data_IF_089475650471
#
_entry.id   IF_089475650471
#
_cell.length_a   1.000
_cell.length_b   1.000
_cell.length_c   1.000
_cell.angle_alpha   90.00
_cell.angle_beta   90.00
_cell.angle_gamma   90.00
#
_symmetry.space_group_name_H-M   'P 1'
#
loop_
_entity.id
_entity.type
_entity.pdbx_description
1 polymer ?
#
# COMPACT_ATOMS: atom_id res chain seq x y z
N UNK A 1 -15.62 -16.96 -15.83
CA UNK A 1 -14.72 -16.30 -14.66
C UNK A 1 -14.35 -16.98 -13.22
N UNK A 2 -13.16 -17.05 -13.42
CA UNK A 2 -12.37 -18.04 -12.22
C UNK A 2 -12.67 -17.42 -11.26
N UNK A 3 -13.18 -17.68 -10.45
CA UNK A 3 -13.65 -16.87 -8.73
C UNK A 3 -12.08 -16.90 -8.32
N UNK A 4 -12.02 -15.44 -8.42
CA UNK A 4 -10.74 -14.95 -7.09
C UNK A 4 -10.98 -15.75 -5.99
N UNK A 5 -9.94 -16.42 -5.14
CA UNK A 5 -9.86 -17.17 -4.22
C UNK A 5 -9.81 -16.23 -3.17
N UNK A 6 -10.48 -15.77 -1.80
CA UNK A 6 -10.20 -14.82 -0.96
C UNK A 6 -9.51 -14.89 0.31
N UNK A 7 -8.33 -13.94 0.39
CA UNK A 7 -7.43 -14.82 1.29
C UNK A 7 -7.39 -13.57 2.35
N UNK A 8 -7.44 -13.62 3.63
CA UNK A 8 -7.08 -12.73 4.29
C UNK A 8 -5.84 -12.05 4.73
N UNK A 9 -5.42 -10.79 4.53
CA UNK A 9 -4.27 -10.23 4.51
C UNK A 9 -4.29 -9.50 5.69
N UNK A 10 -3.11 -9.57 6.54
CA UNK A 10 -2.37 -8.17 6.82
C UNK A 10 -2.29 -7.54 6.63
N UNK A 11 -3.36 -5.65 6.61
CA UNK A 11 -3.08 -4.58 6.27
C UNK A 11 -2.12 -3.85 6.62
N UNK A 12 -1.01 -3.11 6.49
CA UNK A 12 -0.54 -2.30 7.31
C UNK A 12 -0.99 -0.86 6.75
N UNK A 13 -1.26 0.50 7.40
CA UNK A 13 -1.68 1.54 7.08
C UNK A 13 -1.11 2.75 7.49
N UNK A 14 0.00 3.26 7.25
CA UNK A 14 0.75 4.22 7.54
C UNK A 14 1.16 5.76 7.12
N UNK A 15 1.75 6.60 7.15
CA UNK A 15 1.60 8.19 6.57
C UNK A 15 1.96 8.65 7.77
N UNK A 16 2.39 10.22 7.44
CA UNK A 16 2.88 11.17 8.19
C UNK A 16 1.78 11.78 9.16
N UNK A 17 2.40 12.13 10.35
CA UNK A 17 1.56 12.94 11.03
C UNK A 17 0.18 13.63 10.30
N UNK A 18 -0.99 13.68 10.89
CA UNK A 18 -1.71 14.99 9.61
C UNK A 18 -2.51 14.14 8.45
N UNK A 19 -2.02 13.35 7.78
CA UNK A 19 -2.31 12.48 6.50
C UNK A 19 -3.68 11.99 6.29
N UNK A 20 -4.42 12.17 7.53
CA UNK A 20 -5.93 11.57 7.39
C UNK A 20 -6.21 10.09 7.60
N UNK A 21 -5.44 9.11 8.04
CA UNK A 21 -5.53 7.47 8.62
C UNK A 21 -7.07 7.51 8.87
N UNK A 22 -7.00 8.43 9.87
CA UNK A 22 -8.31 8.07 10.62
C UNK A 22 -9.40 8.11 10.49
N UNK A 23 -9.50 9.29 9.19
CA UNK A 23 -10.62 9.49 8.86
C UNK A 23 -11.17 8.30 7.37
N UNK A 24 -10.18 8.12 6.76
CA UNK A 24 -9.91 7.25 5.84
C UNK A 24 -10.64 5.91 6.61
N UNK A 25 -9.65 5.08 7.58
CA UNK A 25 -10.50 4.20 8.13
C UNK A 25 -11.66 4.05 8.67
N UNK A 26 -12.48 4.98 9.07
CA UNK A 26 -13.20 5.54 9.64
C UNK A 26 -14.46 4.84 8.37
N UNK A 27 -14.46 5.34 7.22
CA UNK A 27 -15.14 4.98 6.38
C UNK A 27 -14.84 3.70 5.60
N UNK A 28 -13.93 3.20 5.65
CA UNK A 28 -13.57 1.33 5.11
C UNK A 28 -13.74 0.68 6.02
N UNK A 29 -14.16 1.06 7.15
CA UNK A 29 -14.82 0.46 8.07
C UNK A 29 -16.28 -0.30 8.18
N UNK A 30 -17.29 0.71 7.41
CA UNK A 30 -18.78 1.17 7.07
C UNK A 30 -18.98 -0.08 6.14
N UNK A 31 -17.76 -0.59 5.50
CA UNK A 31 -17.95 -0.92 4.23
C UNK A 31 -17.81 -2.66 4.31
N UNK A 32 -18.78 -3.11 4.37
CA UNK A 32 -18.91 -4.68 4.81
C UNK A 32 -18.41 -5.32 3.80
N UNK A 33 -18.31 -5.34 2.39
CA UNK A 33 -17.96 -6.26 1.76
C UNK A 33 -16.42 -6.56 1.96
N UNK A 34 -15.70 -5.54 2.68
CA UNK A 34 -14.21 -5.68 2.53
C UNK A 34 -13.58 -6.24 3.42
N UNK A 35 -14.75 -6.73 4.46
CA UNK A 35 -14.60 -7.90 5.75
C UNK A 35 -13.39 -7.29 6.58
N UNK A 36 -13.38 -6.44 6.82
CA UNK A 36 -12.55 -5.96 7.70
C UNK A 36 -12.56 -5.96 9.34
N UNK A 37 -10.81 -6.27 9.94
CA UNK A 37 -10.98 -6.15 11.49
C UNK A 37 -9.92 -4.94 11.24
N UNK A 38 -10.09 -4.12 12.71
CA UNK A 38 -9.03 -3.00 12.52
C UNK A 38 -8.72 -3.80 14.18
N UNK A 39 -6.93 -3.87 13.95
CA UNK A 39 -5.79 -4.15 14.81
C UNK A 39 -6.51 -2.93 16.09
N UNK A 40 -6.36 -3.48 17.56
CA UNK A 40 -6.60 -2.74 18.75
C UNK A 40 -4.95 -2.94 19.17
N UNK A 41 -4.23 -1.77 19.62
CA UNK A 41 -2.80 -2.01 19.97
C UNK A 41 -3.22 -1.88 21.26
N UNK A 42 -1.73 -2.70 22.04
CA UNK A 42 -1.63 -2.86 23.72
C UNK A 42 -0.93 -0.92 23.66
N UNK A 43 -1.02 -0.92 24.99
CA UNK A 43 -0.43 0.63 25.35
C UNK A 43 -0.54 0.47 27.42
N UNK A 44 0.89 1.21 27.78
CA UNK A 44 1.22 0.92 29.30
C UNK A 44 0.32 2.23 29.36
N UNK A 45 -0.11 3.01 29.40
CA UNK A 45 -0.82 4.56 29.24
C UNK A 45 -2.20 4.11 29.98
N UNK A 46 -2.26 4.93 31.34
CA UNK A 46 -3.53 4.82 32.03
C UNK A 46 -4.97 5.00 30.53
N UNK A 47 -5.74 4.31 30.86
CA UNK A 47 -7.42 4.52 30.21
C UNK A 47 -7.85 6.03 30.09
N UNK A 48 -7.73 6.63 28.82
CA UNK A 48 -8.91 8.10 29.38
C UNK A 48 -10.26 8.10 30.04
N UNK A 49 -10.74 8.48 30.31
CA UNK A 49 -12.20 8.69 30.19
C UNK A 49 -13.33 8.51 28.70
N UNK A 50 -14.03 7.57 29.22
CA UNK A 50 -15.00 6.81 28.14
C UNK A 50 -14.03 5.92 27.32
N UNK A 51 -12.52 5.51 27.54
CA UNK A 51 -11.88 4.31 26.83
C UNK A 51 -12.12 3.05 27.59
N UNK A 52 -12.42 1.89 26.89
CA UNK A 52 -12.80 0.69 27.31
C UNK A 52 -11.45 -0.07 26.64
N UNK A 53 -11.18 -0.80 27.46
CA UNK A 53 -9.82 -2.09 27.57
C UNK A 53 -10.66 -3.16 26.33
N UNK A 54 -9.80 -3.39 25.81
CA UNK A 54 -10.06 -4.18 24.31
C UNK A 54 -11.30 -3.97 23.17
N UNK A 55 -11.53 -2.71 23.29
CA UNK A 55 -12.06 -2.09 22.25
C UNK A 55 -11.26 -0.75 21.60
N UNK A 56 -10.85 0.05 22.50
CA UNK A 56 -9.87 1.19 22.33
C UNK A 56 -8.56 0.54 22.05
N UNK A 57 -7.98 0.06 23.59
CA UNK A 57 -6.76 -0.32 23.72
C UNK A 57 -6.60 -1.09 24.45
N UNK A 58 -5.79 -2.49 24.29
CA UNK A 58 -5.50 -3.61 25.25
C UNK A 58 -4.61 -2.73 26.65
N UNK A 59 -5.15 -1.99 27.47
CA UNK A 59 -4.19 -1.42 28.57
C UNK A 59 -3.64 -2.32 29.77
N UNK A 60 -2.20 -2.34 29.48
CA UNK A 60 -1.16 -3.00 30.40
C UNK A 60 -0.11 -2.50 31.43
N UNK A 61 0.34 -3.04 32.26
CA UNK A 61 1.29 -2.74 33.26
C UNK A 61 2.80 -2.61 32.15
N UNK A 62 3.53 -1.70 32.59
CA UNK A 62 4.74 -2.07 31.76
C UNK A 62 5.79 -3.23 31.93
N UNK A 63 5.69 -3.83 33.29
CA UNK A 63 5.96 -5.01 33.16
C UNK A 63 5.31 -5.95 32.02
N UNK A 64 4.21 -6.31 31.82
CA UNK A 64 3.43 -7.30 31.00
C UNK A 64 3.86 -6.65 29.65
N UNK A 65 3.79 -5.15 29.24
CA UNK A 65 4.33 -4.66 28.03
C UNK A 65 6.00 -5.51 27.36
N UNK A 66 6.48 -5.62 28.51
CA UNK A 66 7.89 -5.81 28.18
C UNK A 66 8.09 -7.13 28.17
N UNK A 67 6.94 -8.19 28.83
CA UNK A 67 6.52 -9.09 29.00
C UNK A 67 6.51 -9.67 27.55
N UNK A 68 5.71 -9.44 27.08
CA UNK A 68 5.05 -9.31 25.86
C UNK A 68 6.11 -9.60 24.44
N UNK A 69 7.19 -8.01 24.73
CA UNK A 69 8.40 -7.78 23.63
C UNK A 69 8.70 -9.09 23.90
N UNK A 70 9.59 -9.48 25.16
CA UNK A 70 10.66 -10.79 25.54
C UNK A 70 9.63 -11.78 24.81
N UNK A 71 8.65 -12.33 24.61
CA UNK A 71 7.83 -13.51 24.10
C UNK A 71 7.52 -13.58 22.87
N UNK A 72 8.40 -12.21 21.78
CA UNK A 72 7.74 -11.62 20.49
C UNK A 72 6.53 -12.06 20.22
N UNK A 73 5.69 -11.65 21.33
CA UNK A 73 3.63 -11.41 20.80
C UNK A 73 3.62 -10.18 20.05
N UNK A 74 4.27 -9.57 20.40
CA UNK A 74 4.03 -8.24 19.27
C UNK A 74 4.80 -8.01 17.86
N UNK A 75 4.17 -7.40 17.00
CA UNK A 75 4.11 -7.20 15.53
C UNK A 75 4.91 -5.64 15.28
N UNK A 76 4.75 -5.19 16.24
CA UNK A 76 5.44 -4.10 16.12
C UNK A 76 5.23 -3.40 17.62
N UNK A 77 6.52 -2.53 17.93
CA UNK A 77 6.16 -1.45 19.23
C UNK A 77 6.98 -0.51 19.14
N UNK A 78 7.00 0.99 19.44
CA UNK A 78 7.45 2.07 20.04
C UNK A 78 6.86 2.88 21.65
N UNK A 79 7.96 3.63 21.29
CA UNK A 79 7.72 4.17 23.32
C UNK A 79 7.38 5.39 22.47
N UNK A 80 6.65 6.14 23.47
CA UNK A 80 6.28 7.63 23.34
C UNK A 80 5.59 8.36 24.12
N UNK A 81 6.45 9.05 24.93
CA UNK A 81 6.42 10.34 25.65
C UNK A 81 6.46 9.27 27.10
N UNK A 82 7.05 8.11 26.90
CA UNK A 82 7.44 7.35 28.22
C UNK A 82 5.78 6.22 28.18
N UNK A 83 4.89 6.28 27.29
CA UNK A 83 4.18 5.08 27.21
C UNK A 83 4.59 3.73 25.90
N UNK A 84 4.64 2.47 26.33
CA UNK A 84 4.82 1.88 25.50
C UNK A 84 3.39 1.87 24.28
N UNK A 85 3.33 1.75 23.23
CA UNK A 85 2.93 0.91 22.26
C UNK A 85 2.99 -0.27 21.15
N UNK A 86 1.88 -1.09 21.08
CA UNK A 86 2.34 -1.75 19.98
C UNK A 86 1.49 -2.94 19.68
N UNK A 87 1.33 -3.53 18.57
CA UNK A 87 0.23 -4.40 18.12
C UNK A 87 0.18 -5.82 18.21
N UNK A 88 -0.78 -6.14 19.45
CA UNK A 88 -0.63 -7.85 19.89
C UNK A 88 -0.84 -8.95 18.98
N UNK A 89 0.02 -9.55 18.75
CA UNK A 89 0.32 -10.85 16.80
C UNK A 89 -1.23 -11.57 17.15
N UNK A 90 -1.17 -11.98 18.52
CA UNK A 90 -2.45 -13.37 18.70
C UNK A 90 -3.92 -12.67 18.23
N UNK A 91 -4.06 -11.42 18.47
CA UNK A 91 -5.33 -10.81 17.90
C UNK A 91 -5.22 -10.51 16.63
N UNK A 92 -4.22 -9.71 15.92
CA UNK A 92 -4.15 -10.01 14.91
C UNK A 92 -4.24 -11.31 13.69
N UNK A 93 -3.49 -12.57 14.18
CA UNK A 93 -4.21 -13.59 13.86
C UNK A 93 -5.09 -13.87 13.87
N UNK A 94 -5.75 -14.06 15.31
CA UNK A 94 -7.50 -14.58 15.85
C UNK A 94 -8.11 -13.98 14.65
N UNK A 95 -8.13 -12.84 14.02
CA UNK A 95 -9.27 -12.16 13.40
C UNK A 95 -8.89 -12.94 12.11
N UNK A 96 -7.60 -12.79 11.82
CA UNK A 96 -7.35 -13.00 10.15
C UNK A 96 -7.16 -14.88 10.01
N UNK A 97 -7.70 -15.34 11.15
CA UNK A 97 -8.10 -17.18 11.21
C UNK A 97 -9.48 -17.32 10.78
N UNK A 98 -10.22 -16.10 11.77
CA UNK A 98 -11.99 -15.91 11.61
C UNK A 98 -12.05 -15.00 9.87
N UNK A 99 -10.87 -15.55 9.09
CA UNK A 99 -11.28 -14.88 7.48
C UNK A 99 -11.24 -13.30 7.44
N UNK A 100 -10.98 -12.50 8.32
CA UNK A 100 -11.31 -11.21 8.43
C UNK A 100 -9.88 -10.66 7.77
N UNK A 101 -9.96 -9.60 7.02
CA UNK A 101 -8.56 -8.86 6.62
C UNK A 101 -8.33 -7.54 7.55
N UNK A 102 -7.25 -8.06 8.60
CA UNK A 102 -6.61 -6.93 9.75
C UNK A 102 -5.92 -5.72 9.16
N UNK A 103 -6.57 -4.46 9.47
CA UNK A 103 -5.73 -3.44 9.34
C UNK A 103 -5.22 -2.52 10.67
N UNK A 104 -4.03 -2.85 10.80
CA UNK A 104 -2.59 -1.85 11.57
C UNK A 104 -3.03 -0.66 11.05
N UNK A 105 -3.63 -0.06 11.92
CA UNK A 105 -3.33 2.09 11.57
C UNK A 105 -2.27 2.25 12.72
N UNK A 106 -1.11 2.12 12.07
CA UNK A 106 0.65 2.32 12.87
C UNK A 106 1.47 3.70 12.23
N UNK A 107 2.27 4.20 13.51
CA UNK A 107 3.11 5.39 13.00
C UNK A 107 3.84 4.74 11.72
N UNK A 108 5.18 5.44 10.84
CA UNK A 108 5.80 4.82 9.98
C UNK A 108 6.77 4.25 10.77
N UNK A 109 7.27 4.22 11.73
CA UNK A 109 7.96 3.48 12.64
C UNK A 109 7.56 2.08 12.82
N UNK A 110 6.77 1.91 13.51
CA UNK A 110 5.97 0.70 13.45
C UNK A 110 5.81 -0.35 11.83
N UNK A 111 5.16 0.57 11.00
CA UNK A 111 5.24 -0.08 10.11
C UNK A 111 6.63 -0.57 9.23
N UNK A 112 7.64 0.20 9.61
CA UNK A 112 8.54 0.03 9.23
C UNK A 112 9.12 -1.46 10.00
N UNK A 113 9.19 -2.10 11.07
CA UNK A 113 9.15 -3.18 11.93
C UNK A 113 8.01 -4.24 11.44
N UNK A 114 6.32 -3.80 10.95
CA UNK A 114 5.87 -4.75 10.60
C UNK A 114 6.07 -5.09 9.26
N UNK A 115 6.32 -4.80 8.41
CA UNK A 115 7.11 -4.59 6.58
C UNK A 115 8.01 -5.60 6.58
N UNK A 116 9.24 -5.60 7.73
CA UNK A 116 10.32 -5.76 7.74
C UNK A 116 10.15 -7.47 8.62
N UNK A 117 9.52 -8.02 9.65
CA UNK A 117 9.57 -8.72 10.44
C UNK A 117 8.38 -9.77 10.23
N UNK A 118 7.09 -9.35 9.67
CA UNK A 118 6.12 -9.95 8.99
C UNK A 118 5.73 -10.77 7.04
N UNK A 119 5.53 -11.90 7.19
CA UNK A 119 5.13 -12.00 6.05
C UNK A 119 4.20 -12.20 4.94
N UNK A 120 4.08 -11.46 3.85
CA UNK A 120 3.07 -10.97 3.23
C UNK A 120 1.95 -9.96 3.57
N UNK A 121 2.87 -8.93 4.29
CA UNK A 121 1.71 -7.87 4.28
C UNK A 121 1.72 -6.97 3.26
N UNK A 122 0.23 -6.45 3.26
CA UNK A 122 -0.46 -5.70 2.26
C UNK A 122 0.38 -4.38 3.19
N UNK A 123 1.32 -3.59 2.09
CA UNK A 123 1.62 -2.15 2.60
C UNK A 123 1.07 -1.10 2.03
N UNK A 124 0.44 -0.25 2.87
CA UNK A 124 0.02 1.20 2.23
C UNK A 124 0.38 2.31 2.93
N UNK A 125 1.10 3.20 1.88
CA UNK A 125 1.60 4.61 2.58
C UNK A 125 0.46 5.84 2.32
N UNK A 126 -0.30 6.32 3.20
CA UNK A 126 -0.85 7.77 2.62
C UNK A 126 0.13 8.78 2.92
N UNK A 127 -0.30 9.21 1.75
CA UNK A 127 0.86 11.01 1.90
C UNK A 127 -0.02 11.62 1.29
N UNK A 128 -0.12 13.12 1.53
CA UNK A 128 -1.10 14.70 1.52
C UNK A 128 -0.23 14.54 0.08
N UNK A 129 -1.26 15.45 -0.84
CA UNK A 129 -0.86 15.75 -2.36
C UNK A 129 0.23 16.75 -2.18
N UNK A 130 0.47 17.48 -1.21
CA UNK A 130 1.49 18.24 -1.31
C UNK A 130 1.84 18.51 0.54
N UNK A 131 3.42 19.37 0.45
CA UNK A 131 3.95 19.63 1.90
C UNK A 131 2.89 20.74 2.34
N UNK A 132 2.59 21.73 1.69
CA UNK A 132 1.81 22.94 2.48
C UNK A 132 0.54 22.76 2.74
N UNK A 133 -0.04 21.69 2.03
CA UNK A 133 -1.17 20.97 2.63
C UNK A 133 -1.28 19.91 4.02
N UNK A 134 -0.21 19.58 3.89
CA UNK A 134 0.51 18.52 5.22
C UNK A 134 0.79 19.68 6.61
N UNK A 135 1.48 21.00 6.26
CA UNK A 135 1.63 22.14 7.21
C UNK A 135 0.12 22.83 7.65
N UNK A 136 -0.86 23.10 6.30
CA UNK A 136 -2.32 23.46 6.91
C UNK A 136 -3.01 22.37 7.94
N UNK A 137 -3.07 21.73 7.48
CA UNK A 137 -3.62 20.17 8.04
C UNK A 137 -3.10 19.63 9.87
N UNK A 138 -1.86 20.45 10.01
CA UNK A 138 -1.06 20.54 10.92
C UNK A 138 -1.85 21.14 12.13
N UNK A 139 -1.23 22.65 11.25
CA UNK A 139 -1.76 23.58 11.84
C UNK A 139 -3.22 24.01 12.44
N UNK A 140 -4.23 23.14 11.70
CA UNK A 140 -5.56 23.35 11.89
C UNK A 140 -6.02 22.95 12.80
N UNK A 141 -5.32 22.25 13.76
CA UNK A 141 -5.19 21.46 15.09
C UNK A 141 -4.91 22.42 16.32
N UNK A 142 -5.13 23.79 15.82
CA UNK A 142 -5.40 25.35 16.75
C UNK A 142 -5.13 24.39 18.54
N UNK A 143 -4.78 23.61 18.68
CA UNK A 143 -4.31 23.60 20.41
C UNK A 143 -2.65 23.20 20.48
N UNK A 144 -2.02 23.26 19.16
CA UNK A 144 -0.79 22.67 20.23
C UNK A 144 0.49 23.99 19.33
N UNK A 145 1.35 24.42 20.58
CA UNK A 145 2.33 25.35 20.30
C UNK A 145 3.22 24.85 18.76
N UNK A 146 3.85 26.66 18.37
CA UNK A 146 4.07 26.20 17.01
C UNK A 146 5.57 25.48 16.82
N UNK A 147 6.07 25.58 18.03
CA UNK A 147 7.58 24.68 18.36
C UNK A 147 6.70 23.13 17.88
N UNK A 148 5.59 22.54 18.43
CA UNK A 148 4.99 21.15 18.30
C UNK A 148 4.24 21.24 16.61
N UNK A 149 3.89 21.93 16.19
CA UNK A 149 3.97 21.90 14.59
C UNK A 149 5.04 22.27 13.56
N UNK A 150 6.02 22.69 14.00
CA UNK A 150 7.52 22.37 13.50
C UNK A 150 8.32 20.87 13.80
N UNK A 151 8.32 20.26 14.63
CA UNK A 151 8.56 19.11 15.27
C UNK A 151 7.73 17.82 14.46
N UNK A 152 6.72 18.30 14.20
CA UNK A 152 5.70 17.10 13.76
C UNK A 152 5.88 17.68 12.10
N UNK A 153 6.50 18.85 11.73
CA UNK A 153 6.54 18.70 9.79
C UNK A 153 7.99 18.21 10.23
N UNK A 154 9.27 18.68 10.52
CA UNK A 154 10.20 17.86 10.83
C UNK A 154 10.02 16.33 10.56
N UNK A 155 9.77 15.46 11.78
CA UNK A 155 8.97 14.36 11.57
C UNK A 155 8.86 13.50 10.24
N UNK A 156 7.89 14.11 9.46
CA UNK A 156 7.21 14.09 8.19
C UNK A 156 7.71 14.09 6.92
N UNK A 157 8.84 15.17 7.25
CA UNK A 157 10.49 14.98 6.06
C UNK A 157 10.95 13.84 5.89
N UNK A 158 11.09 13.34 7.41
CA UNK A 158 11.79 11.67 7.67
C UNK A 158 11.73 10.71 7.05
N UNK A 159 9.89 10.76 7.77
CA UNK A 159 8.52 9.48 7.23
C UNK A 159 8.55 9.69 5.54
N UNK A 160 8.36 10.65 4.76
CA UNK A 160 7.94 10.55 3.74
C UNK A 160 8.58 9.64 2.86
N UNK A 161 10.21 10.00 2.68
CA UNK A 161 11.67 9.18 2.17
C UNK A 161 11.19 7.30 2.51
N UNK A 162 10.35 7.20 3.43
CA UNK A 162 10.07 5.85 3.96
C UNK A 162 9.06 5.16 3.00
N UNK A 163 8.40 5.86 2.13
CA UNK A 163 7.17 5.31 1.36
C UNK A 163 7.87 4.01 0.50
N UNK A 164 9.19 4.45 -0.30
CA UNK A 164 9.60 3.09 -0.77
C UNK A 164 9.64 2.19 -0.25
N UNK A 165 9.43 1.80 0.95
CA UNK A 165 9.15 0.26 1.08
C UNK A 165 7.85 0.00 1.24
N UNK A 166 7.03 0.49 0.83
CA UNK A 166 5.75 0.43 0.67
C UNK A 166 5.40 -0.16 -0.20
N UNK A 167 4.55 -1.35 -0.88
CA UNK A 167 4.08 -1.23 -1.85
C UNK A 167 3.15 -0.72 -2.63
N UNK A 168 1.94 0.29 -1.94
CA UNK A 168 1.16 1.25 -2.56
C UNK A 168 1.58 2.28 -1.99
N UNK A 169 1.14 3.74 -2.40
CA UNK A 169 1.57 5.18 -2.16
C UNK A 169 0.40 5.43 -2.67
N UNK A 170 -0.93 6.26 -1.45
CA UNK A 170 -2.34 6.54 -1.44
C UNK A 170 -1.99 7.87 -1.27
N UNK A 171 -2.53 9.03 -2.88
CA UNK A 171 -3.11 9.91 -1.93
C UNK A 171 -3.91 10.33 -1.52
N UNK A 172 -3.97 10.90 -0.40
CA UNK A 172 -5.39 11.39 -0.04
C UNK A 172 -5.59 13.54 -0.11
N UNK A 173 -5.77 13.76 -1.43
CA UNK A 173 -6.02 14.60 -1.61
C UNK A 173 -8.23 15.30 -0.63
N UNK A 174 -8.82 14.08 -1.09
CA UNK A 174 -10.08 14.16 -0.20
C UNK A 174 -10.17 12.69 -0.08
N UNK A 175 -10.74 12.71 1.22
CA UNK A 175 -11.39 11.44 2.12
C UNK A 175 -11.81 10.48 1.18
N UNK A 176 -12.72 10.89 -0.08
CA UNK A 176 -13.15 10.11 -0.65
C UNK A 176 -12.66 9.16 -1.93
N UNK A 177 -11.91 10.02 -1.95
CA UNK A 177 -10.64 9.43 -3.48
C UNK A 177 -9.90 8.43 -2.71
N UNK A 178 -8.91 8.91 -1.51
CA UNK A 178 -8.25 7.70 -1.10
C UNK A 178 -9.25 6.59 -0.56
N UNK A 179 -10.40 6.87 -0.32
CA UNK A 179 -11.40 5.42 0.24
C UNK A 179 -11.61 4.90 -0.79
N UNK A 180 -11.84 5.29 -2.24
CA UNK A 180 -12.11 4.77 -3.39
C UNK A 180 -10.40 3.79 -3.95
N UNK A 181 -9.58 4.36 -3.84
CA UNK A 181 -8.23 4.08 -4.05
C UNK A 181 -7.84 3.00 -3.44
N UNK A 182 -8.16 2.87 -1.87
CA UNK A 182 -7.88 1.98 -1.00
C UNK A 182 -8.62 0.32 -1.40
N UNK A 183 -10.21 0.82 -1.64
CA UNK A 183 -10.70 -0.04 -1.90
C UNK A 183 -10.46 -0.71 -3.05
N UNK A 184 -10.13 -0.13 -4.10
CA UNK A 184 -9.70 -0.87 -5.60
C UNK A 184 -8.02 -1.54 -5.30
N UNK A 185 -7.34 -1.22 -4.40
CA UNK A 185 -5.95 -1.94 -4.11
C UNK A 185 -6.83 -3.19 -3.28
N UNK A 186 -7.22 -3.24 -2.08
CA UNK A 186 -7.76 -3.97 -1.31
C UNK A 186 -8.77 -5.01 -2.34
N UNK A 187 -9.49 -4.49 -3.25
CA UNK A 187 -10.15 -6.16 -4.14
C UNK A 187 -9.30 -6.44 -5.44
N UNK A 188 -7.81 -5.70 -5.83
CA UNK A 188 -7.31 -6.23 -6.36
C UNK A 188 -6.26 -7.62 -6.19
N UNK A 189 -5.81 -7.08 -4.51
CA UNK A 189 -5.28 -7.73 -4.08
C UNK A 189 -6.07 -8.99 -3.30
N UNK A 190 -7.23 -9.33 -3.40
CA UNK A 190 -7.84 -10.20 -3.21
C UNK A 190 -8.21 -10.19 -1.74
N UNK A 191 -7.98 -8.78 -1.00
CA UNK A 191 -8.58 -8.27 0.17
C UNK A 191 -9.53 -7.98 0.29
N UNK A 192 -10.91 -8.64 -0.28
CA UNK A 192 -12.44 -8.04 -0.25
C UNK A 192 -12.88 -9.59 -0.75
N UNK A 193 -14.06 -9.23 -0.13
CA UNK A 193 -15.43 -10.28 -0.50
C UNK A 193 -16.17 -10.24 -1.50
N UNK A 194 -15.51 -9.78 -2.39
CA UNK A 194 -16.37 -9.65 -3.96
C UNK A 194 -15.77 -9.65 -5.18
N UNK A 195 -16.36 -9.85 -6.60
CA UNK A 195 -16.02 -9.90 -7.40
C UNK A 195 -15.95 -9.22 -8.24
N UNK A 196 -16.02 -7.67 -7.72
CA UNK A 196 -16.01 -6.28 -8.68
C UNK A 196 -14.86 -6.35 -9.68
N UNK A 197 -15.27 -5.87 -10.98
CA UNK A 197 -14.43 -5.36 -11.79
C UNK A 197 -13.64 -4.30 -11.04
N UNK A 198 -12.33 -4.47 -10.61
CA UNK A 198 -11.20 -3.35 -10.02
C UNK A 198 -11.11 -2.09 -11.41
N UNK A 199 -10.70 -1.13 -11.28
CA UNK A 199 -10.59 -0.02 -12.26
C UNK A 199 -9.14 -0.37 -12.27
N UNK A 200 -8.09 -1.22 -11.21
CA UNK A 200 -6.73 -1.60 -12.11
C UNK A 200 -7.21 -2.95 -13.29
N UNK A 201 -8.33 -3.76 -13.20
CA UNK A 201 -9.33 -4.58 -14.27
C UNK A 201 -9.37 -3.93 -15.47
N UNK A 202 -9.95 -3.37 -15.21
CA UNK A 202 -10.52 -1.94 -16.41
C UNK A 202 -9.24 -1.16 -17.22
N UNK A 203 -8.37 -0.87 -16.41
CA UNK A 203 -6.78 -0.37 -16.82
C UNK A 203 -6.50 -1.44 -17.43
N UNK A 204 -6.04 -2.87 -17.08
CA UNK A 204 -5.28 -3.64 -17.79
C UNK A 204 -5.94 -3.96 -19.23
N UNK A 205 -6.93 -4.52 -19.35
CA UNK A 205 -8.01 -4.38 -20.42
C UNK A 205 -7.82 -3.10 -21.40
N UNK A 206 -7.63 -2.03 -21.16
CA UNK A 206 -7.69 -0.65 -22.11
C UNK A 206 -6.04 -0.91 -22.42
N UNK A 207 -5.17 -0.97 -21.39
CA UNK A 207 -3.72 -0.89 -21.95
C UNK A 207 -3.66 -2.03 -22.66
N UNK A 208 -4.11 -3.42 -22.30
CA UNK A 208 -3.94 -4.36 -23.56
C UNK A 208 -4.32 -4.14 -24.71
N UNK A 209 -5.24 -3.25 -25.29
CA UNK A 209 -6.35 -2.58 -26.32
C UNK A 209 -4.67 -1.79 -27.01
N UNK A 210 -4.49 -1.20 -26.32
CA UNK A 210 -2.94 -0.17 -26.74
C UNK A 210 -1.89 -0.77 -27.19
N UNK A 211 -1.37 -1.83 -26.49
CA UNK A 211 0.00 -2.69 -27.04
C UNK A 211 -0.78 -3.45 -27.88
N UNK A 212 -1.64 -4.43 -28.38
CA UNK A 212 -2.15 -4.94 -29.35
C UNK A 212 -2.40 -4.30 -30.85
N UNK A 213 -2.77 -2.98 -30.28
CA UNK A 213 -3.05 -2.14 -31.34
C UNK A 213 -1.68 -1.21 -32.16
N UNK A 214 -1.08 -1.32 -31.00
CA UNK A 214 0.66 -0.03 -31.55
C UNK A 214 1.66 -0.91 -31.26
N UNK A 215 1.92 -1.63 -30.43
CA UNK A 215 3.17 -2.03 -30.09
C UNK A 215 3.40 -3.22 -30.28
N UNK A 216 3.16 -4.66 -30.91
CA UNK A 216 2.88 -5.36 -30.98
C UNK A 216 4.50 -5.71 -31.79
N UNK A 217 4.82 -4.92 -32.54
CA UNK A 217 6.45 -4.84 -32.92
C UNK A 217 7.25 -5.29 -32.78
N UNK A 218 7.10 -4.06 -31.26
CA UNK A 218 8.32 -3.55 -29.71
C UNK A 218 8.50 -5.52 -29.25
N UNK A 219 6.76 -5.92 -28.98
CA UNK A 219 6.79 -7.02 -28.20
C UNK A 219 7.68 -8.54 -28.98
N UNK A 220 7.22 -8.63 -30.52
CA UNK A 220 7.69 -9.93 -30.80
C UNK A 220 9.33 -9.13 -31.30
N UNK A 221 9.78 -8.04 -31.12
CA UNK A 221 11.08 -7.51 -31.16
C UNK A 221 11.97 -8.37 -29.77
N UNK A 222 11.28 -7.74 -28.82
CA UNK A 222 11.56 -7.98 -27.68
C UNK A 222 11.61 -9.94 -27.16
N UNK A 223 10.48 -10.56 -27.55
CA UNK A 223 10.71 -11.68 -27.31
C UNK A 223 12.06 -12.43 -28.04
N UNK A 224 11.96 -11.93 -29.38
CA UNK A 224 13.56 -12.25 -29.99
C UNK A 224 14.73 -11.96 -29.66
N UNK A 225 14.89 -10.93 -28.74
CA UNK A 225 15.89 -10.33 -28.26
C UNK A 225 16.07 -11.44 -27.06
N UNK A 226 15.34 -11.91 -26.21
CA UNK A 226 15.31 -12.95 -25.20
C UNK A 226 15.68 -13.75 -25.32
N UNK A 227 15.30 -14.33 -26.68
CA UNK A 227 15.83 -15.84 -27.19
C UNK A 227 16.97 -15.92 -27.30
N UNK A 228 17.36 -14.98 -28.34
CA UNK A 228 18.83 -14.83 -28.26
C UNK A 228 19.95 -14.52 -27.19
N UNK A 229 19.40 -13.80 -26.69
CA UNK A 229 20.56 -13.89 -25.28
C UNK A 229 20.47 -15.43 -24.60
N UNK A 230 19.52 -16.10 -24.65
CA UNK A 230 19.29 -17.44 -23.96
C UNK A 230 19.73 -18.30 -24.92
N UNK A 231 20.16 -17.73 -26.57
CA UNK A 231 20.97 -18.79 -27.38
C UNK A 231 22.34 -18.87 -27.40
N UNK A 232 22.14 -17.85 -27.08
CA UNK A 232 24.10 -17.35 -26.23
C UNK A 232 24.90 -17.44 -24.98
N UNK A 233 24.21 -18.00 -24.34
CA UNK A 233 24.16 -18.19 -22.93
C UNK A 233 24.12 -17.27 -21.81
N UNK A 234 23.87 -15.96 -22.55
CA UNK A 234 24.10 -14.81 -21.73
C UNK A 234 22.37 -14.77 -20.36
N UNK A 235 21.51 -15.61 -20.67
CA UNK A 235 20.77 -16.14 -19.29
C UNK A 235 20.37 -17.05 -19.00
N UNK A 236 19.74 -17.77 -18.05
CA UNK A 236 19.26 -19.25 -18.17
C UNK A 236 18.18 -19.56 -18.55
N UNK A 237 17.79 -21.04 -18.82
CA UNK A 237 16.84 -21.53 -19.73
C UNK A 237 15.69 -21.42 -18.32
N UNK A 238 15.89 -21.17 -17.02
CA UNK A 238 15.36 -21.64 -16.17
C UNK A 238 14.52 -19.80 -16.13
N UNK A 239 15.40 -18.87 -16.02
CA UNK A 239 14.76 -17.29 -16.56
C UNK A 239 13.85 -17.01 -17.94
N UNK A 240 14.68 -17.65 -18.94
CA UNK A 240 13.96 -17.78 -19.96
C UNK A 240 12.40 -18.71 -19.91
N UNK A 241 12.26 -19.70 -19.77
CA UNK A 241 11.10 -20.26 -19.27
C UNK A 241 9.88 -19.56 -19.02
N UNK A 242 9.06 -19.62 -19.88
CA UNK A 242 7.38 -18.95 -19.51
C UNK A 242 7.57 -17.20 -19.82
N UNK A 243 8.83 -17.09 -20.34
CA UNK A 243 8.61 -15.26 -20.82
C UNK A 243 7.45 -15.48 -21.78
N UNK A 244 6.64 -14.24 -21.70
CA UNK A 244 5.87 -13.75 -22.34
C UNK A 244 6.27 -12.09 -22.68
N UNK A 245 6.48 -11.43 -23.71
CA UNK A 245 6.94 -10.32 -23.94
C UNK A 245 5.56 -9.55 -23.64
N UNK A 246 4.60 -10.02 -24.47
CA UNK A 246 2.90 -9.25 -24.61
C UNK A 246 2.83 -8.99 -22.74
N UNK A 247 2.45 -9.96 -22.19
CA UNK A 247 1.96 -10.15 -20.87
C UNK A 247 3.01 -9.14 -19.77
N UNK A 248 4.25 -9.78 -20.07
CA UNK A 248 4.68 -8.89 -19.65
C UNK A 248 5.36 -7.36 -19.72
N UNK A 249 4.89 -6.78 -20.69
CA UNK A 249 5.04 -5.43 -21.24
C UNK A 249 3.29 -4.75 -20.66
N UNK A 250 2.56 -5.58 -21.21
CA UNK A 250 0.67 -5.03 -20.70
C UNK A 250 1.04 -4.94 -19.26
N UNK A 251 1.46 -6.29 -18.43
CA UNK A 251 1.39 -5.71 -16.63
C UNK A 251 2.59 -4.68 -16.31
N UNK A 252 3.72 -3.91 -16.65
CA UNK A 252 4.41 -3.58 -16.39
C UNK A 252 3.82 -2.16 -16.60
N UNK A 253 3.27 -1.90 -17.41
CA UNK A 253 2.36 -0.46 -18.06
C UNK A 253 1.32 -0.69 -17.07
N UNK A 254 0.20 -0.99 -17.27
CA UNK A 254 -0.80 -1.09 -16.19
C UNK A 254 -0.27 -1.10 -14.63
N UNK A 255 1.15 -1.71 -14.21
CA UNK A 255 0.82 -1.22 -13.01
C UNK A 255 1.80 -0.20 -12.64
N UNK A 256 2.26 0.36 -14.00
CA UNK A 256 3.30 1.45 -13.77
C UNK A 256 2.19 3.08 -13.92
N UNK A 257 1.42 2.56 -14.93
CA UNK A 257 0.11 3.92 -14.90
C UNK A 257 -0.78 3.59 -13.47
N UNK A 258 -1.18 2.34 -12.95
CA UNK A 258 -1.87 2.03 -11.68
C UNK A 258 -1.36 2.90 -10.53
N UNK A 259 0.19 2.93 -10.10
CA UNK A 259 0.95 3.36 -8.78
C UNK A 259 1.19 4.63 -9.14
N UNK A 260 0.89 5.24 -10.38
CA UNK A 260 1.09 6.56 -9.93
C UNK A 260 0.08 7.57 -10.32
N UNK A 261 -0.92 7.10 -10.80
CA UNK A 261 -2.70 7.78 -10.53
C UNK A 261 -3.01 7.49 -9.14
N UNK A 262 -2.54 6.16 -8.45
CA UNK A 262 -2.87 6.42 -6.87
C UNK A 262 -1.95 7.38 -5.90
N UNK A 263 -0.39 7.46 -6.45
CA UNK A 263 0.00 8.62 -5.99
C UNK A 263 -0.09 9.91 -6.26
N UNK A 264 -0.70 10.31 -7.75
CA UNK A 264 -0.71 11.63 -7.88
C UNK A 264 -1.93 12.15 -9.37
N UNK A 265 -3.13 11.24 -8.88
CA UNK A 265 -3.88 11.07 -9.95
C UNK A 265 -5.28 10.45 -9.28
N UNK A 266 -6.63 10.96 -10.54
CA UNK A 266 -7.72 10.65 -9.79
C UNK A 266 -7.95 9.28 -10.91
N UNK A 267 -9.07 8.02 -10.57
CA UNK A 267 -9.14 7.13 -11.11
C UNK A 267 -10.23 7.19 -12.17
N UNK A 268 -11.23 8.46 -12.23
CA UNK A 268 -11.57 8.52 -13.80
C UNK A 268 -10.25 8.80 -14.62
N UNK A 269 -9.64 9.73 -14.40
CA UNK A 269 -8.03 9.66 -15.85
C UNK A 269 -8.20 7.93 -16.25
N UNK A 270 -7.81 7.47 -15.40
CA UNK A 270 -7.67 5.45 -15.67
C UNK A 270 -8.63 5.16 -16.67
N UNK A 271 -9.36 5.93 -17.15
CA UNK A 271 -10.23 5.16 -18.03
C UNK A 271 -10.58 6.35 -19.44
N UNK A 272 -9.72 7.07 -19.62
CA UNK A 272 -9.85 8.10 -20.49
C UNK A 272 -8.08 7.77 -21.16
N UNK A 273 -9.17 6.79 -22.32
CA UNK A 273 -8.12 7.07 -23.58
C UNK A 273 -6.96 7.51 -23.62
N UNK A 274 -7.27 8.89 -24.24
CA UNK A 274 -6.13 10.33 -24.53
C UNK A 274 -5.43 9.93 -23.37
N UNK A 275 -5.57 10.37 -22.29
CA UNK A 275 -4.64 10.00 -21.37
C UNK A 275 -3.86 8.92 -21.45
N UNK A 276 -4.41 7.42 -20.99
CA UNK A 276 -3.81 6.07 -21.09
C UNK A 276 -2.53 6.20 -22.60
N UNK A 277 -2.93 6.59 -23.28
CA UNK A 277 -2.16 6.53 -24.79
C UNK A 277 -0.89 7.45 -24.74
N UNK A 278 -0.98 8.39 -23.86
CA UNK A 278 0.10 9.59 -24.15
C UNK A 278 1.01 9.21 -22.61
N UNK A 279 0.07 9.01 -21.77
CA UNK A 279 0.97 8.11 -20.55
C UNK A 279 2.07 6.42 -20.94
N UNK A 280 1.23 5.42 -21.69
CA UNK A 280 1.83 4.62 -22.22
C UNK A 280 2.94 4.83 -23.62
N UNK A 281 2.76 5.76 -24.03
CA UNK A 281 3.82 6.32 -25.11
C UNK A 281 5.38 6.67 -24.24
N UNK A 282 4.97 7.60 -23.08
CA UNK A 282 6.25 7.81 -22.26
C UNK A 282 7.10 6.75 -21.84
N UNK A 283 6.02 5.99 -20.84
CA UNK A 283 6.64 4.60 -20.50
C UNK A 283 7.41 3.57 -21.47
N UNK A 284 7.04 3.55 -22.20
CA UNK A 284 7.61 2.40 -23.20
C UNK A 284 9.17 3.10 -23.85
N UNK A 285 9.63 4.56 -23.58
CA UNK A 285 11.26 4.55 -23.46
C UNK A 285 11.32 4.22 -22.19
N UNK A 286 10.98 3.84 -21.47
CA UNK A 286 11.89 3.16 -19.94
C UNK A 286 11.51 1.83 -19.96
N UNK A 287 11.07 1.42 -21.51
CA UNK A 287 11.36 -0.50 -20.93
C UNK A 287 12.73 -0.53 -21.43
N UNK A 288 13.21 -1.68 -21.15
CA UNK A 288 14.49 -2.25 -21.47
C UNK A 288 13.84 -3.38 -21.94
N UNK A 289 13.80 -3.58 -23.74
CA UNK A 289 13.55 -4.51 -24.21
C UNK A 289 14.47 -5.56 -24.51
N UNK A 290 16.06 -5.70 -23.83
CA UNK A 290 16.76 -6.94 -24.16
C UNK A 290 17.41 -7.42 -22.61
N UNK A 291 16.50 -7.08 -21.49
CA UNK A 291 16.04 -7.74 -20.31
C UNK A 291 14.96 -8.25 -19.61
N UNK A 292 14.66 -9.35 -19.18
CA UNK A 292 13.42 -9.62 -18.59
C UNK A 292 13.20 -8.95 -17.39
N UNK A 293 14.36 -8.87 -16.35
CA UNK A 293 13.80 -7.53 -15.51
C UNK A 293 13.93 -6.38 -16.11
N UNK A 294 13.01 -5.42 -15.18
CA UNK A 294 12.74 -4.36 -15.77
C UNK A 294 13.39 -3.37 -14.57
N UNK A 295 14.23 -2.38 -14.47
CA UNK A 295 14.99 -1.99 -13.42
C UNK A 295 14.42 -0.18 -13.88
N UNK A 296 13.47 -0.14 -12.69
CA UNK A 296 13.03 1.63 -13.17
C UNK A 296 14.15 2.58 -12.15
N UNK A 297 14.82 3.29 -12.40
CA UNK A 297 15.33 4.38 -12.00
C UNK A 297 14.43 5.53 -11.50
N UNK A 298 13.96 5.18 -10.19
CA UNK A 298 12.74 6.46 -10.06
C UNK A 298 13.29 8.18 -9.65
#
# INVERSE_FOLDING_TARGET
MHKREYKPRMIVVSGPSGVGKGSINSKLRQDEHLNLAFSVSMTTRQPRDGEINGVHYFFVTREEFEKAIAQHELIEYAEFVGNYYGTPRKYVEQQMKNGKNVILEIEVDGATQAIKNEKNVLSIFLMPPTLQELATRLQGRQSEAPEVIKARLDKAMLEVPLKHNYQYVVENDTVENAVEKMTDILEKEHAAITQNITIYDQLKKLVTQIVKTNYMFFVENWEFNIKTLKDKGLITTKEYKNFDAEEKLIHTLTENVYHRNLAHGDFKDLLDEKYLIGRVERLMFKINFFSIAQKYDD
#
